data_IF_442216164435
#
_entry.id   IF_442216164435
#
_cell.length_a   1.000
_cell.length_b   1.000
_cell.length_c   1.000
_cell.angle_alpha   90.00
_cell.angle_beta   90.00
_cell.angle_gamma   90.00
#
_symmetry.space_group_name_H-M   'P 1'
#
loop_
_entity.id
_entity.type
_entity.pdbx_description
1 polymer ?
#
# COMPACT_ATOMS: atom_id res chain seq x y z
N UNK A 1 13.73 -7.05 29.05
CA UNK A 1 13.76 -8.29 27.62
C UNK A 1 14.75 -9.43 27.75
N UNK A 2 14.23 -10.61 27.87
CA UNK A 2 15.21 -11.75 27.45
C UNK A 2 15.52 -11.85 26.21
N UNK A 3 16.53 -12.52 25.58
CA UNK A 3 16.81 -12.65 24.53
C UNK A 3 15.98 -13.79 23.10
N UNK A 4 15.41 -14.77 24.32
CA UNK A 4 14.26 -15.15 23.00
C UNK A 4 13.00 -14.97 22.78
N UNK A 5 12.53 -13.78 23.87
CA UNK A 5 11.41 -12.88 23.75
C UNK A 5 12.26 -11.57 22.94
N UNK A 6 13.13 -11.39 22.34
CA UNK A 6 13.84 -10.17 21.82
C UNK A 6 13.56 -10.68 20.24
N UNK A 7 13.59 -12.25 20.15
CA UNK A 7 14.26 -12.59 18.78
C UNK A 7 12.96 -13.14 18.21
N UNK A 8 11.55 -13.13 19.65
CA UNK A 8 10.12 -13.32 19.07
C UNK A 8 9.67 -12.27 18.22
N UNK A 9 9.88 -11.11 18.89
CA UNK A 9 9.30 -9.92 18.36
C UNK A 9 9.83 -9.35 17.18
N UNK A 10 11.03 -10.12 17.25
CA UNK A 10 11.69 -9.62 15.88
C UNK A 10 11.16 -10.35 14.67
N UNK A 11 11.42 -11.42 14.91
CA UNK A 11 10.35 -12.46 13.96
C UNK A 11 9.06 -11.59 13.42
N UNK A 12 7.85 -11.11 13.88
CA UNK A 12 6.55 -10.67 14.08
C UNK A 12 7.14 -9.02 12.88
N UNK A 13 8.52 -7.85 13.46
CA UNK A 13 8.55 -7.35 12.58
C UNK A 13 9.41 -7.48 11.56
N UNK A 14 9.95 -8.95 10.82
CA UNK A 14 10.23 -9.54 9.63
C UNK A 14 8.76 -9.57 8.75
N UNK A 15 7.83 -9.94 9.48
CA UNK A 15 6.29 -9.88 8.81
C UNK A 15 5.85 -8.61 8.49
N UNK A 16 5.98 -7.87 9.92
CA UNK A 16 5.35 -6.35 9.48
C UNK A 16 6.06 -5.32 8.18
N UNK A 17 7.10 -5.89 8.13
CA UNK A 17 8.09 -4.98 6.96
C UNK A 17 7.43 -4.91 5.71
N UNK A 18 7.01 -6.50 5.42
CA UNK A 18 6.21 -6.77 4.14
C UNK A 18 5.53 -5.85 4.04
N UNK A 19 4.88 -5.13 4.71
CA UNK A 19 3.46 -4.32 4.25
C UNK A 19 3.81 -3.60 3.15
N UNK A 20 2.90 -2.51 2.16
CA UNK A 20 3.01 -1.83 1.44
C UNK A 20 3.47 -0.66 1.60
N UNK A 21 4.30 0.68 1.21
CA UNK A 21 4.16 2.14 1.40
C UNK A 21 4.43 2.52 0.26
N UNK A 22 3.95 3.90 -0.20
CA UNK A 22 3.99 4.74 -1.05
C UNK A 22 5.70 4.63 -1.85
N UNK A 23 5.94 4.64 -2.85
CA UNK A 23 7.15 4.39 -3.54
C UNK A 23 8.18 3.34 -2.65
N UNK A 24 7.72 2.24 -2.22
CA UNK A 24 8.48 1.63 -1.21
C UNK A 24 9.22 2.25 -0.19
N UNK A 25 8.67 3.60 -0.24
CA UNK A 25 10.14 4.10 0.95
C UNK A 25 9.98 3.75 2.33
N UNK A 26 9.56 2.76 2.56
CA UNK A 26 8.89 1.93 4.25
C UNK A 26 8.94 3.09 5.18
N UNK A 27 8.55 3.67 5.72
CA UNK A 27 8.36 5.09 6.23
C UNK A 27 7.95 4.55 7.84
N UNK A 28 8.44 3.70 8.50
CA UNK A 28 8.29 2.80 10.09
C UNK A 28 9.79 2.74 10.17
N UNK A 29 9.31 3.21 11.82
CA UNK A 29 10.55 2.37 12.63
C UNK A 29 9.91 1.39 13.70
N UNK A 30 10.07 1.05 14.09
CA UNK A 30 9.65 -0.30 15.24
C UNK A 30 10.41 0.01 16.66
N UNK A 31 9.76 0.21 17.75
CA UNK A 31 10.05 0.14 19.02
C UNK A 31 10.07 -0.74 19.64
N UNK A 32 10.67 -1.82 19.90
CA UNK A 32 10.45 -2.99 21.27
C UNK A 32 9.82 -2.56 22.26
N UNK A 33 9.08 -3.21 23.36
CA UNK A 33 8.63 -3.26 24.06
C UNK A 33 8.38 -4.30 25.27
N UNK A 34 8.58 -4.84 26.57
CA UNK A 34 7.94 -5.98 27.14
C UNK A 34 6.80 -6.83 26.65
N UNK A 35 5.88 -6.20 26.37
CA UNK A 35 4.56 -6.76 25.68
C UNK A 35 3.80 -6.17 24.92
N UNK A 36 4.53 -5.10 24.08
CA UNK A 36 4.19 -4.42 22.98
C UNK A 36 5.15 -3.79 21.61
N UNK A 37 4.40 -4.03 20.69
CA UNK A 37 5.52 -3.73 19.99
C UNK A 37 4.66 -1.68 18.87
N UNK A 38 5.61 -0.55 19.21
CA UNK A 38 5.43 0.56 18.54
C UNK A 38 5.95 0.78 17.10
N UNK A 39 5.12 1.27 16.44
CA UNK A 39 5.30 1.67 14.87
C UNK A 39 5.46 2.96 14.55
N UNK A 40 6.30 3.47 14.57
CA UNK A 40 6.01 5.00 14.83
C UNK A 40 6.48 5.84 13.44
N UNK A 41 6.18 6.37 12.83
CA UNK A 41 6.32 7.02 11.53
C UNK A 41 8.02 7.38 11.37
N UNK A 42 8.53 7.34 9.88
CA UNK A 42 9.69 7.42 9.78
C UNK A 42 9.91 8.76 8.63
N UNK A 43 9.76 10.33 9.25
CA UNK A 43 9.46 11.71 8.82
C UNK A 43 10.44 12.06 7.64
N UNK A 44 11.68 11.38 7.71
CA UNK A 44 12.88 11.16 7.05
C UNK A 44 12.35 10.93 5.68
N UNK A 45 11.35 9.74 5.52
CA UNK A 45 11.15 9.06 4.53
C UNK A 45 9.96 9.10 3.84
N UNK A 46 9.13 10.77 4.06
CA UNK A 46 7.80 11.35 3.44
C UNK A 46 8.26 11.13 1.64
N UNK A 47 7.20 11.21 1.59
CA UNK A 47 6.77 12.20 0.58
C UNK A 47 6.40 13.58 -0.03
N UNK A 48 6.83 14.57 0.38
CA UNK A 48 5.76 15.78 0.75
C UNK A 48 5.18 16.18 -0.24
N UNK A 49 5.61 16.30 -1.40
CA UNK A 49 4.74 16.71 -2.93
C UNK A 49 3.66 15.66 -3.44
N UNK A 50 3.95 14.26 -3.17
CA UNK A 50 2.99 13.48 -3.39
C UNK A 50 1.81 12.93 -2.42
N UNK A 51 2.14 13.13 -1.32
CA UNK A 51 1.63 13.02 -0.17
C UNK A 51 2.00 13.82 1.34
N UNK A 52 1.49 15.56 0.67
CA UNK A 52 1.56 16.62 1.92
C UNK A 52 1.16 16.50 2.83
N UNK A 53 0.02 15.97 3.39
CA UNK A 53 -0.66 15.58 4.46
C UNK A 53 -0.03 14.42 5.66
N UNK A 54 0.77 13.57 4.94
CA UNK A 54 1.30 12.46 5.12
C UNK A 54 0.61 11.21 5.08
N UNK A 55 -0.90 11.75 4.69
CA UNK A 55 -2.10 10.98 4.66
C UNK A 55 -1.38 8.72 4.33
N UNK A 56 -1.23 8.80 3.00
CA UNK A 56 -0.62 7.20 2.48
C UNK A 56 0.56 6.92 3.58
N UNK A 57 1.18 7.94 4.40
CA UNK A 57 2.42 7.28 5.39
C UNK A 57 1.94 6.48 6.69
N UNK A 58 0.73 7.93 6.77
CA UNK A 58 -0.26 7.04 8.02
C UNK A 58 -0.67 5.58 7.82
N UNK A 59 -1.52 5.75 6.26
CA UNK A 59 -1.73 3.88 5.89
C UNK A 59 -0.56 3.36 5.63
N UNK A 60 0.37 3.52 5.37
CA UNK A 60 1.77 2.65 5.34
C UNK A 60 1.77 1.70 7.07
N UNK A 61 1.68 2.73 7.72
CA UNK A 61 1.70 2.38 9.28
C UNK A 61 0.59 1.34 9.55
N UNK A 62 -0.26 1.39 9.19
CA UNK A 62 -1.76 0.76 8.98
C UNK A 62 -1.42 -0.59 8.44
N UNK A 63 -1.43 -1.15 7.36
CA UNK A 63 -0.63 -2.00 6.91
C UNK A 63 0.33 -3.11 7.69
N UNK A 64 1.62 -1.99 7.82
CA UNK A 64 2.54 -2.58 9.21
C UNK A 64 2.11 -3.56 10.33
N UNK A 65 0.92 -3.06 10.51
CA UNK A 65 0.26 -3.21 11.74
C UNK A 65 -0.52 -4.40 12.14
N UNK A 66 -1.23 -4.62 10.35
CA UNK A 66 -2.06 -5.61 10.12
C UNK A 66 -1.20 -6.79 9.94
N UNK A 67 -0.23 -6.89 9.40
CA UNK A 67 0.79 -7.68 9.01
C UNK A 67 1.67 -8.52 10.43
N UNK A 68 1.99 -7.39 11.60
CA UNK A 68 2.42 -7.94 12.60
C UNK A 68 1.20 -8.53 13.65
N UNK A 69 -0.15 -8.05 13.32
CA UNK A 69 -0.98 -8.98 14.10
C UNK A 69 -1.55 -9.92 13.62
N UNK A 70 -1.65 -10.79 12.53
CA UNK A 70 -1.59 -11.73 11.71
C UNK A 70 0.19 -12.41 12.26
N UNK A 71 0.60 -11.99 12.11
CA UNK A 71 1.89 -13.13 12.39
C UNK A 71 2.21 -13.29 13.77
N UNK A 72 1.77 -11.97 14.74
CA UNK A 72 1.46 -12.47 16.30
C UNK A 72 0.24 -13.66 16.67
N UNK A 73 -0.58 -13.55 15.73
CA UNK A 73 -1.63 -14.74 16.29
C UNK A 73 -1.16 -16.12 15.80
N UNK A 74 -0.27 -16.06 14.37
CA UNK A 74 0.47 -17.06 14.03
C UNK A 74 1.59 -18.22 15.05
N UNK A 75 1.89 -17.32 16.07
CA UNK A 75 2.54 -17.36 17.16
C UNK A 75 2.19 -17.62 18.33
N UNK A 76 1.17 -17.50 18.71
CA UNK A 76 -0.08 -17.59 19.59
C UNK A 76 0.29 -16.07 20.64
N UNK A 77 0.66 -15.03 20.07
CA UNK A 77 -0.37 -13.90 20.68
C UNK A 77 -1.01 -13.42 19.79
N UNK A 78 -2.44 -12.91 20.92
CA UNK A 78 -3.18 -12.12 20.55
C UNK A 78 -2.85 -10.50 20.07
N UNK A 79 -3.16 -9.66 19.26
CA UNK A 79 -2.23 -8.12 19.10
C UNK A 79 -3.58 -7.00 19.03
N UNK A 80 -3.42 -6.60 20.10
CA UNK A 80 -4.37 -5.43 20.37
C UNK A 80 -3.63 -4.02 19.91
N UNK A 81 -4.65 -3.58 18.69
CA UNK A 81 -4.29 -2.22 18.36
C UNK A 81 -5.04 -1.29 19.04
N UNK A 82 -3.86 0.31 18.96
CA UNK A 82 -4.22 1.81 19.67
C UNK A 82 -3.47 2.37 18.85
N UNK A 83 -4.20 3.42 18.79
CA UNK A 83 -3.40 4.62 17.52
C UNK A 83 -2.88 5.78 18.60
N UNK A 84 -1.88 6.39 19.58
CA UNK A 84 -1.37 7.41 19.88
C UNK A 84 -1.54 8.09 19.18
N UNK A 85 -2.51 9.31 19.42
CA UNK A 85 -2.28 10.88 18.45
C UNK A 85 -1.18 11.17 18.94
N UNK A 86 -0.81 11.51 20.14
CA UNK A 86 0.58 12.19 21.15
C UNK A 86 1.58 12.57 19.93
N UNK A 87 2.01 13.49 19.65
CA UNK A 87 3.46 14.05 18.99
C UNK A 87 2.98 13.59 17.34
N UNK A 88 3.87 12.79 17.11
CA UNK A 88 3.50 12.98 15.50
C UNK A 88 2.44 11.89 15.22
N UNK A 89 2.39 11.05 16.38
CA UNK A 89 1.65 9.82 16.18
C UNK A 89 2.31 7.83 16.05
N UNK A 90 1.74 7.61 16.69
CA UNK A 90 1.99 5.86 16.70
C UNK A 90 1.04 4.66 16.42
N UNK A 91 1.39 3.88 16.06
CA UNK A 91 0.70 2.76 15.90
C UNK A 91 1.45 1.90 17.80
N UNK A 92 0.90 1.48 18.14
CA UNK A 92 0.67 0.59 19.36
C UNK A 92 0.26 -1.01 19.35
N UNK A 93 0.98 -1.94 19.42
CA UNK A 93 0.27 -3.43 19.11
C UNK A 93 0.85 -3.99 20.60
N UNK A 94 -0.28 -4.29 21.81
CA UNK A 94 -0.45 -4.94 22.87
C UNK A 94 -0.62 -6.24 22.72
N UNK A 95 0.65 -7.03 23.07
CA UNK A 95 1.05 -8.82 22.84
C UNK A 95 0.71 -9.10 23.73
N UNK A 96 -0.21 -10.00 23.38
CA UNK A 96 -0.91 -10.93 25.12
C UNK A 96 -1.05 -12.97 24.59
N UNK A 97 -0.33 -13.50 25.50
CA UNK A 97 0.00 -14.83 24.96
C UNK A 97 -1.96 -15.59 25.12
N UNK A 98 -1.73 -16.37 23.44
CA UNK A 98 -3.12 -16.79 23.22
C UNK A 98 -2.97 -18.14 22.40
N UNK A 99 -3.90 -18.68 22.13
CA UNK A 99 -3.84 -20.11 21.41
C UNK A 99 -2.91 -19.64 20.00
N UNK A 100 -2.05 -20.50 19.60
CA UNK A 100 -1.65 -20.06 18.04
C UNK A 100 -2.76 -20.48 16.74
N UNK A 101 -2.67 -19.47 16.40
CA UNK A 101 -3.64 -19.97 14.96
C UNK A 101 -3.05 -19.04 13.87
N UNK A 102 -2.89 -19.93 12.32
CA UNK A 102 -2.21 -19.78 11.61
C UNK A 102 -3.58 -19.84 10.20
N UNK A 103 -3.44 -18.66 10.40
CA UNK A 103 -4.63 -18.10 8.79
C UNK A 103 -4.00 -18.35 7.68
N UNK A 104 -4.91 -18.16 6.87
CA UNK A 104 -4.76 -17.88 5.19
C UNK A 104 -4.30 -16.31 4.84
N UNK A 105 -4.52 -15.23 5.70
CA UNK A 105 -4.24 -14.20 5.96
C UNK A 105 -2.23 -13.80 5.91
N UNK A 106 -1.81 -14.60 7.36
CA UNK A 106 -0.97 -14.95 7.34
C UNK A 106 0.18 -15.87 6.19
N UNK A 107 -0.05 -17.10 6.06
CA UNK A 107 0.54 -17.57 4.64
C UNK A 107 0.26 -16.74 3.76
N UNK A 108 -0.35 -15.59 3.34
CA UNK A 108 -0.35 -14.51 2.41
C UNK A 108 0.96 -13.01 2.15
N UNK A 109 1.12 -13.49 3.82
CA UNK A 109 2.21 -12.06 3.97
C UNK A 109 3.72 -12.05 2.88
N UNK A 110 4.20 -13.11 2.72
CA UNK A 110 5.30 -13.31 1.71
C UNK A 110 4.91 -13.10 0.18
N UNK A 111 3.84 -13.72 -0.11
CA UNK A 111 3.33 -13.71 -1.31
C UNK A 111 2.31 -11.86 -1.85
N UNK A 112 1.92 -11.48 -1.05
CA UNK A 112 1.45 -10.21 -1.27
C UNK A 112 2.34 -9.44 -2.15
N UNK A 113 1.90 -8.70 -3.05
CA UNK A 113 2.73 -7.65 -4.09
C UNK A 113 1.63 -6.90 -4.98
N UNK A 114 1.96 -5.61 -4.81
CA UNK A 114 1.66 -4.81 -5.92
C UNK A 114 1.65 -4.94 -7.09
N UNK A 115 1.36 -5.67 -8.38
CA UNK A 115 1.08 -6.47 -9.29
C UNK A 115 0.85 -5.21 -10.67
N UNK A 116 2.09 -4.69 -11.23
CA UNK A 116 2.11 -3.48 -11.76
C UNK A 116 1.90 -4.09 -13.63
N UNK A 117 0.96 -5.09 -13.83
CA UNK A 117 0.55 -6.37 -14.99
C UNK A 117 -0.25 -5.77 -15.69
N UNK A 118 -0.76 -6.04 -16.80
CA UNK A 118 -2.66 -6.27 -16.94
C UNK A 118 -2.77 -7.47 -16.41
N UNK A 119 -4.07 -7.50 -16.54
CA UNK A 119 -4.56 -8.96 -15.73
C UNK A 119 -5.52 -9.72 -17.15
N UNK A 120 -6.04 -10.63 -16.55
CA UNK A 120 -6.87 -11.82 -17.48
C UNK A 120 -8.38 -10.86 -17.92
N UNK A 121 -8.67 -9.94 -17.55
CA UNK A 121 -10.14 -9.15 -17.55
C UNK A 121 -11.27 -10.25 -17.04
N UNK A 122 -10.92 -11.25 -16.69
CA UNK A 122 -12.20 -11.73 -16.17
C UNK A 122 -12.60 -11.43 -14.81
N UNK A 123 -14.24 -11.49 -14.83
CA UNK A 123 -14.90 -11.35 -13.17
C UNK A 123 -15.10 -12.37 -12.78
N UNK A 124 -14.51 -11.87 -11.25
CA UNK A 124 -14.46 -13.02 -10.00
C UNK A 124 -15.64 -13.12 -9.62
N UNK A 125 -15.72 -14.87 -9.06
CA UNK A 125 -17.17 -14.37 -8.38
C UNK A 125 -17.76 -13.87 -7.35
N UNK A 126 -18.81 -13.91 -7.22
CA UNK A 126 -19.92 -13.38 -6.52
C UNK A 126 -19.38 -13.40 -4.91
N UNK A 127 -18.88 -14.95 -4.67
CA UNK A 127 -18.29 -15.11 -2.97
C UNK A 127 -17.11 -14.37 -3.23
N UNK A 128 -16.22 -14.56 -4.11
CA UNK A 128 -14.70 -13.80 -3.76
C UNK A 128 -14.81 -12.40 -3.90
N UNK A 129 -15.12 -11.58 -4.37
CA UNK A 129 -15.90 -10.29 -4.10
C UNK A 129 -16.43 -10.06 -2.74
N UNK A 130 -17.20 -10.89 -2.10
CA UNK A 130 -18.39 -10.24 -0.82
C UNK A 130 -16.59 -11.49 0.17
N UNK A 131 -16.01 -12.33 0.20
CA UNK A 131 -14.46 -12.40 1.02
C UNK A 131 -13.50 -11.09 0.82
N UNK A 132 -14.11 -10.03 -0.31
CA UNK A 132 -12.31 -8.92 -0.44
C UNK A 132 -12.89 -8.32 0.23
N UNK A 133 -14.64 -7.87 -0.20
CA UNK A 133 -15.30 -6.48 0.61
C UNK A 133 -15.18 -7.00 2.35
N UNK A 134 -15.77 -7.93 2.71
CA UNK A 134 -15.35 -8.23 4.49
C UNK A 134 -14.06 -7.91 4.92
N UNK A 135 -13.36 -8.48 4.25
CA UNK A 135 -11.79 -8.48 4.09
C UNK A 135 -11.16 -6.79 4.28
N UNK A 136 -12.06 -6.22 3.44
CA UNK A 136 -11.71 -4.74 3.51
C UNK A 136 -12.40 -3.82 4.48
N UNK A 137 -13.35 -3.75 5.03
CA UNK A 137 -13.97 -3.10 6.31
C UNK A 137 -13.72 -3.07 7.43
N UNK A 138 -13.56 -1.92 8.40
CA UNK A 138 -13.07 -1.81 9.31
C UNK A 138 -14.14 -0.46 10.23
N UNK A 139 -13.55 -0.73 11.58
CA UNK A 139 -13.95 1.08 12.51
C UNK A 139 -13.99 2.05 11.15
N UNK A 140 -15.28 2.80 10.55
CA UNK A 140 -15.13 4.09 10.41
C UNK A 140 -14.29 3.70 8.74
N UNK A 141 -14.48 2.69 8.23
CA UNK A 141 -13.90 2.51 7.23
C UNK A 141 -14.53 1.33 6.37
N UNK A 142 -15.15 1.61 5.33
CA UNK A 142 -15.87 0.87 4.23
C UNK A 142 -14.72 0.91 2.59
N UNK A 143 -15.43 -0.72 2.48
CA UNK A 143 -14.50 -0.37 0.70
C UNK A 143 -15.18 -0.53 -0.09
N UNK A 144 -15.95 0.33 -1.34
CA UNK A 144 -16.57 -0.02 -2.26
C UNK A 144 -16.02 -0.36 -3.18
N UNK A 145 -17.09 -1.56 -3.76
CA UNK A 145 -16.34 -2.64 -4.56
C UNK A 145 -17.10 -1.91 -6.25
N UNK A 146 -16.17 -1.63 -7.36
CA UNK A 146 -16.69 -1.29 -8.38
C UNK A 146 -16.51 -2.31 -9.79
N UNK A 147 -17.38 -2.97 -9.49
CA UNK A 147 -17.28 -4.09 -11.04
C UNK A 147 -17.81 -3.98 -12.30
N UNK A 148 -18.65 -2.46 -12.37
CA UNK A 148 -19.28 -2.44 -13.44
C UNK A 148 -18.44 -1.63 -14.21
N UNK A 149 -18.45 -2.12 -15.65
CA UNK A 149 -17.55 -1.45 -16.82
C UNK A 149 -17.82 -0.07 -16.64
N UNK A 150 -18.98 0.63 -16.14
CA UNK A 150 -19.22 2.37 -16.37
C UNK A 150 -18.53 3.08 -15.34
N UNK A 151 -19.40 2.05 -14.36
CA UNK A 151 -17.95 2.63 -12.97
C UNK A 151 -16.34 2.67 -12.83
N UNK A 152 -16.24 1.97 -13.72
CA UNK A 152 -14.73 1.50 -13.82
C UNK A 152 -13.90 2.51 -14.63
N UNK A 153 -15.15 2.85 -15.90
CA UNK A 153 -14.58 3.99 -16.64
C UNK A 153 -14.43 5.43 -15.77
N UNK A 154 -15.83 5.36 -15.36
CA UNK A 154 -15.55 6.87 -13.86
C UNK A 154 -14.85 7.02 -13.37
N UNK A 155 -14.05 5.90 -12.68
CA UNK A 155 -12.20 6.08 -12.02
C UNK A 155 -11.46 6.59 -12.94
N UNK A 156 -10.93 5.55 -14.07
CA UNK A 156 -10.07 5.68 -15.27
C UNK A 156 -10.00 7.12 -15.52
N UNK A 157 -11.58 7.75 -15.58
CA UNK A 157 -11.05 9.33 -16.18
C UNK A 157 -10.24 10.12 -15.14
N UNK A 158 -11.08 10.12 -13.79
CA UNK A 158 -10.28 10.66 -12.55
C UNK A 158 -8.66 10.05 -12.76
N UNK A 159 -8.25 9.26 -12.68
CA UNK A 159 -6.86 8.71 -12.67
C UNK A 159 -6.27 9.06 -13.81
N UNK A 160 -6.93 9.26 -14.93
CA UNK A 160 -5.82 10.19 -16.22
C UNK A 160 -5.79 11.47 -15.60
N UNK A 161 -6.83 11.95 -15.21
CA UNK A 161 -6.51 13.60 -14.47
C UNK A 161 -5.71 13.89 -13.78
N UNK A 162 -5.65 12.94 -12.33
CA UNK A 162 -5.06 13.30 -11.31
C UNK A 162 -3.30 12.85 -12.23
N UNK A 163 -3.17 11.30 -13.08
CA UNK A 163 -2.50 11.35 -13.47
C UNK A 163 -1.74 12.25 -14.00
N UNK A 164 -2.08 13.06 -15.20
CA UNK A 164 -1.34 14.41 -15.77
C UNK A 164 -1.24 15.35 -15.25
N UNK A 165 -2.16 15.81 -13.85
CA UNK A 165 -1.85 16.89 -12.76
C UNK A 165 -0.59 16.38 -12.35
N UNK A 166 0.20 15.24 -12.04
CA UNK A 166 1.13 14.94 -11.18
C UNK A 166 2.64 15.05 -12.54
N UNK A 167 2.63 14.28 -13.49
CA UNK A 167 3.28 14.35 -14.70
C UNK A 167 3.62 15.54 -14.89
N UNK A 168 2.59 16.58 -15.09
CA UNK A 168 3.16 18.04 -14.98
C UNK A 168 3.77 18.73 -14.04
N UNK A 169 3.94 18.54 -12.87
CA UNK A 169 3.92 19.10 -11.51
C UNK A 169 5.59 18.73 -11.24
N UNK A 170 6.54 19.54 -11.95
CA UNK A 170 8.10 19.23 -11.82
C UNK A 170 8.23 19.20 -10.39
N UNK A 171 7.90 19.27 -9.41
CA UNK A 171 8.42 18.83 -7.87
C UNK A 171 7.63 17.25 -8.04
N UNK A 172 6.49 17.42 -8.29
CA UNK A 172 5.96 15.50 -8.32
C UNK A 172 7.26 14.79 -9.06
N UNK A 173 7.46 15.42 -9.95
CA UNK A 173 8.65 14.79 -10.76
C UNK A 173 9.65 14.40 -10.34
N UNK A 174 10.72 15.25 -9.71
CA UNK A 174 12.33 15.59 -8.98
C UNK A 174 11.74 14.38 -7.74
N UNK A 175 10.68 14.87 -7.17
CA UNK A 175 9.96 13.51 -5.59
C UNK A 175 10.29 12.07 -6.48
N UNK A 176 9.49 11.59 -7.59
CA UNK A 176 9.41 10.35 -7.90
C UNK A 176 10.72 9.66 -8.29
N UNK A 177 11.29 10.57 -8.94
CA UNK A 177 12.75 10.52 -9.56
C UNK A 177 14.02 9.63 -8.30
N UNK A 178 13.49 10.44 -7.18
CA UNK A 178 14.56 10.00 -6.00
C UNK A 178 14.17 8.64 -5.46
N UNK A 179 12.64 8.27 -6.05
CA UNK A 179 12.70 7.23 -5.58
C UNK A 179 12.77 5.82 -6.25
N UNK A 180 13.36 6.55 -7.75
CA UNK A 180 13.40 5.06 -9.04
C UNK A 180 14.52 4.98 -8.35
N UNK A 181 14.66 3.16 -8.32
CA UNK A 181 15.86 2.62 -8.51
C UNK A 181 16.11 2.07 -9.69
N UNK A 182 16.83 2.44 -10.69
CA UNK A 182 17.26 2.64 -12.38
C UNK A 182 17.53 0.94 -12.75
N UNK A 183 18.33 0.32 -11.42
CA UNK A 183 18.76 -1.14 -11.48
C UNK A 183 18.69 -1.66 -10.53
N UNK A 184 19.16 -3.52 -10.90
CA UNK A 184 19.25 -4.03 -9.98
C UNK A 184 20.02 -3.99 -8.41
N UNK A 185 21.28 -3.76 -8.92
CA UNK A 185 22.31 -3.13 -7.93
C UNK A 185 22.23 -2.05 -7.23
N UNK A 186 21.44 -0.78 -7.33
CA UNK A 186 21.07 0.01 -6.43
C UNK A 186 19.85 -0.05 -5.75
N UNK A 187 18.78 -1.22 -6.54
CA UNK A 187 17.83 -1.63 -5.93
C UNK A 187 18.36 -2.48 -4.57
N UNK A 188 19.03 -3.50 -4.62
CA UNK A 188 19.67 -4.24 -3.83
C UNK A 188 20.59 -3.17 -2.45
N UNK A 189 20.82 -2.13 -2.88
CA UNK A 189 21.92 -1.60 -1.97
C UNK A 189 21.13 -0.70 -1.14
N UNK A 190 19.99 -0.42 -1.75
CA UNK A 190 19.14 0.52 -0.94
C UNK A 190 18.09 -0.57 0.19
N UNK A 191 18.15 -1.35 -0.37
CA UNK A 191 16.61 -2.26 -0.17
C UNK A 191 15.25 -1.50 -0.24
N UNK A 192 15.09 -0.21 -0.66
CA UNK A 192 14.17 0.53 -0.88
C UNK A 192 13.58 1.24 -2.39
N UNK A 193 12.55 1.42 -2.55
CA UNK A 193 11.81 2.34 -4.25
C UNK A 193 12.09 1.60 -4.55
N UNK A 194 11.02 2.23 -5.43
CA UNK A 194 10.30 1.49 -7.01
C UNK A 194 11.70 0.83 -7.86
N UNK A 195 12.23 -0.67 -7.80
CA UNK A 195 12.86 -1.04 -8.45
C UNK A 195 12.18 -1.70 -10.06
N UNK A 196 13.54 -1.13 -10.98
CA UNK A 196 12.59 -1.90 -12.43
C UNK A 196 12.25 -3.14 -12.77
N UNK A 197 12.29 -4.16 -11.85
CA UNK A 197 12.00 -4.90 -11.69
C UNK A 197 10.65 -5.00 -11.00
N UNK A 198 10.28 -4.81 -9.96
CA UNK A 198 8.71 -4.32 -9.48
C UNK A 198 7.97 -3.43 -10.28
N UNK A 199 8.32 -2.97 -11.27
CA UNK A 199 7.47 -2.03 -11.64
C UNK A 199 7.62 -2.36 -13.34
N UNK A 200 7.92 -3.20 -13.63
CA UNK A 200 8.27 -3.94 -15.17
C UNK A 200 8.95 -3.43 -16.21
N UNK A 201 9.45 -2.45 -16.04
CA UNK A 201 10.19 -1.30 -16.48
C UNK A 201 11.72 -1.86 -16.61
N UNK A 202 12.46 -1.76 -18.19
CA UNK A 202 14.47 -2.11 -17.87
C UNK A 202 15.16 -1.72 -17.12
N UNK A 203 15.79 -2.75 -16.97
CA UNK A 203 16.91 -2.19 -15.68
C UNK A 203 17.94 -1.16 -16.64
N UNK A 204 18.51 -0.70 -16.06
CA UNK A 204 19.42 0.98 -17.01
C UNK A 204 20.23 1.20 -16.06
N UNK A 205 21.60 1.77 -16.63
CA UNK A 205 22.30 2.52 -15.85
C UNK A 205 21.95 3.36 -15.21
N UNK A 206 22.12 4.47 -13.70
CA UNK A 206 21.65 5.53 -12.71
C UNK A 206 21.99 6.38 -14.08
N UNK A 207 23.06 6.60 -14.54
CA UNK A 207 23.33 7.77 -15.14
C UNK A 207 22.38 8.08 -16.33
N UNK A 208 22.19 7.08 -17.24
CA UNK A 208 21.81 6.88 -18.11
C UNK A 208 19.92 7.05 -17.76
N UNK A 209 19.75 6.57 -17.07
CA UNK A 209 18.23 6.73 -16.21
C UNK A 209 17.67 8.27 -15.97
N UNK A 210 18.92 8.61 -15.62
CA UNK A 210 18.46 10.35 -14.78
C UNK A 210 18.63 11.04 -16.30
N UNK A 211 19.01 10.67 -16.93
CA UNK A 211 19.21 11.46 -18.64
C UNK A 211 17.95 11.23 -19.16
N UNK A 212 17.32 10.18 -19.29
CA UNK A 212 15.98 10.00 -20.29
C UNK A 212 14.70 10.06 -18.97
N UNK A 213 14.61 10.22 -17.71
CA UNK A 213 13.85 10.00 -17.14
C UNK A 213 12.36 10.73 -17.47
N UNK A 214 12.54 12.05 -17.93
CA UNK A 214 12.22 12.83 -18.65
C UNK A 214 11.14 12.47 -20.00
N UNK A 215 12.53 11.62 -20.90
CA UNK A 215 11.48 11.39 -21.78
C UNK A 215 11.20 9.70 -22.13
N UNK A 216 11.13 9.17 -20.52
CA UNK A 216 10.02 7.70 -19.97
C UNK A 216 9.23 8.12 -19.73
N UNK A 217 9.09 9.05 -18.61
CA UNK A 217 7.88 8.81 -18.08
C UNK A 217 6.71 10.63 -18.64
N UNK A 218 6.59 10.40 -19.62
CA UNK A 218 5.41 11.13 -20.40
C UNK A 218 3.83 10.62 -19.92
N UNK A 219 3.02 11.92 -20.08
CA UNK A 219 1.46 12.12 -20.02
C UNK A 219 1.15 11.23 -20.58
N UNK A 220 1.04 11.47 -21.71
CA UNK A 220 -0.11 10.00 -22.89
C UNK A 220 0.31 8.65 -22.98
N UNK A 221 1.72 8.23 -22.82
CA UNK A 221 1.89 6.89 -22.55
C UNK A 221 1.74 6.16 -20.82
N UNK A 222 1.44 6.99 -20.27
CA UNK A 222 1.15 6.72 -18.76
C UNK A 222 0.05 7.02 -18.58
N UNK A 223 -1.18 7.56 -19.00
CA UNK A 223 -2.33 7.27 -19.51
C UNK A 223 -2.63 5.83 -20.40
N UNK A 224 -1.87 5.89 -21.54
CA UNK A 224 -2.51 4.78 -22.33
C UNK A 224 -2.14 3.57 -21.58
N UNK A 225 -1.42 3.42 -20.72
CA UNK A 225 -0.79 2.40 -19.58
C UNK A 225 -1.90 1.96 -18.78
N UNK A 226 -2.88 3.61 -18.10
CA UNK A 226 -3.44 3.07 -17.00
C UNK A 226 -4.49 2.71 -17.56
N UNK A 227 -4.84 3.25 -18.93
CA UNK A 227 -6.21 2.49 -19.67
C UNK A 227 -6.63 1.23 -19.70
N UNK A 228 -4.88 0.36 -20.04
CA UNK A 228 -5.29 -0.81 -20.57
C UNK A 228 -4.95 -1.37 -19.13
N UNK A 229 -4.34 -1.07 -18.09
CA UNK A 229 -4.29 -2.18 -16.43
C UNK A 229 -5.46 -1.77 -15.76
N UNK A 230 -6.56 -0.64 -16.32
CA UNK A 230 -7.90 -0.79 -16.00
C UNK A 230 -8.79 -1.47 -16.22
N UNK A 231 -8.50 -1.09 -17.69
CA UNK A 231 -9.76 -1.92 -18.40
C UNK A 231 -9.47 -3.67 -18.58
N UNK A 232 -8.24 -3.86 -18.51
CA UNK A 232 -8.07 -5.34 -18.11
C UNK A 232 -8.12 -6.09 -16.90
N UNK A 233 -8.77 -5.15 -15.69
CA UNK A 233 -8.88 -5.58 -14.51
C UNK A 233 -10.26 -5.99 -14.28
N UNK A 234 -10.56 -7.44 -13.04
CA UNK A 234 -11.86 -7.47 -12.62
C UNK A 234 -13.17 -6.83 -11.58
N UNK A 235 -12.27 -5.64 -11.27
CA UNK A 235 -12.85 -4.29 -10.70
C UNK A 235 -11.94 -3.58 -10.18
N UNK A 236 -12.28 -2.29 -9.24
CA UNK A 236 -12.05 -1.48 -8.36
C UNK A 236 -12.38 -1.23 -7.16
N UNK A 237 -11.45 -1.44 -6.04
CA UNK A 237 -12.21 -1.34 -4.87
C UNK A 237 -11.77 -0.23 -4.24
N UNK A 238 -12.27 1.12 -3.59
CA UNK A 238 -12.26 2.01 -3.26
C UNK A 238 -12.36 2.54 -1.65
N UNK A 239 -11.37 2.45 -0.86
CA UNK A 239 -11.47 2.56 0.57
C UNK A 239 -11.86 3.86 0.63
N UNK A 240 -12.72 3.89 1.94
CA UNK A 240 -13.61 5.76 2.14
C UNK A 240 -14.01 5.65 3.92
N UNK A 241 -12.84 6.24 4.35
CA UNK A 241 -13.48 6.25 5.46
C UNK A 241 -14.25 7.46 5.77
N UNK A 242 -15.00 7.75 7.01
CA UNK A 242 -15.77 8.36 7.49
C UNK A 242 -15.11 9.42 7.84
N UNK A 243 -14.46 10.07 8.78
CA UNK A 243 -13.28 10.42 9.78
C UNK A 243 -11.71 10.97 9.27
N UNK A 244 -11.52 12.31 8.31
CA UNK A 244 -10.24 12.50 7.71
C UNK A 244 -9.79 12.56 8.98
N UNK A 245 -8.68 11.71 9.60
CA UNK A 245 -7.59 12.04 10.68
C UNK A 245 -6.96 10.61 10.82
N UNK A 246 -5.92 10.70 11.31
CA UNK A 246 -4.52 9.86 11.29
C UNK A 246 -4.99 8.92 11.98
N UNK A 247 -6.08 8.62 12.87
CA UNK A 247 -6.41 7.43 12.66
C UNK A 247 -7.28 6.33 11.90
N UNK A 248 -8.06 7.08 11.31
CA UNK A 248 -8.63 6.32 10.02
C UNK A 248 -7.75 5.93 9.29
N UNK A 249 -6.75 7.02 8.74
CA UNK A 249 -5.91 6.57 7.82
C UNK A 249 -5.06 5.26 8.29
N UNK A 250 -4.91 5.23 9.36
CA UNK A 250 -4.06 3.94 10.14
C UNK A 250 -5.30 2.43 9.28
N UNK A 251 -6.32 3.19 10.41
CA UNK A 251 -7.24 1.97 10.35
C UNK A 251 -7.62 1.73 8.61
N UNK A 252 -7.94 2.43 7.85
CA UNK A 252 -7.45 2.45 6.14
C UNK A 252 -6.52 1.23 5.65
N UNK A 253 -5.51 1.87 6.31
CA UNK A 253 -4.06 0.82 5.77
C UNK A 253 -4.41 -0.11 6.23
N UNK A 254 -4.82 -1.04 7.66
CA UNK A 254 -5.62 -2.23 8.61
C UNK A 254 -6.45 -2.60 7.13
N UNK A 255 -7.27 -1.85 7.11
CA UNK A 255 -8.05 -2.60 5.97
C UNK A 255 -7.92 -3.03 4.70
N UNK A 256 -7.30 -2.29 4.16
CA UNK A 256 -6.42 -2.56 2.70
C UNK A 256 -5.58 -3.61 2.89
N UNK A 257 -4.36 -4.02 3.73
CA UNK A 257 -3.84 -5.09 4.18
C UNK A 257 -4.50 -6.43 3.98
N UNK A 258 -5.47 -6.48 5.43
CA UNK A 258 -6.45 -7.30 5.44
C UNK A 258 -7.16 -8.00 3.42
N UNK A 259 -7.59 -7.02 3.22
CA UNK A 259 -7.88 -6.99 1.56
C UNK A 259 -6.92 -7.89 0.58
N UNK A 260 -5.67 -7.03 0.59
CA UNK A 260 -4.53 -7.43 -0.08
C UNK A 260 -4.30 -8.94 0.32
N UNK A 261 -4.21 -9.15 1.63
CA UNK A 261 -3.89 -10.68 1.98
C UNK A 261 -4.70 -11.71 1.65
N UNK A 262 -6.05 -11.52 1.99
CA UNK A 262 -7.24 -11.99 1.32
C UNK A 262 -7.28 -12.27 -0.31
N UNK A 263 -7.07 -11.39 -1.17
CA UNK A 263 -6.43 -11.31 -2.48
C UNK A 263 -5.71 -12.37 -2.90
N UNK A 264 -4.57 -11.99 -2.56
CA UNK A 264 -3.76 -13.24 -2.00
C UNK A 264 -3.72 -14.63 -1.91
N UNK A 265 -4.36 -14.61 -1.24
CA UNK A 265 -5.09 -16.15 -0.48
C UNK A 265 -6.00 -16.71 -1.74
N UNK A 266 -6.65 -15.97 -2.42
CA UNK A 266 -7.15 -16.18 -3.60
C UNK A 266 -6.52 -16.44 -4.94
N UNK A 267 -5.63 -16.19 -4.90
CA UNK A 267 -4.83 -16.07 -5.79
C UNK A 267 -5.16 -14.97 -6.86
N UNK A 268 -5.36 -13.87 -6.06
CA UNK A 268 -5.99 -12.61 -6.98
C UNK A 268 -5.10 -11.47 -6.64
N UNK A 269 -4.30 -10.80 -7.80
CA UNK A 269 -3.49 -9.76 -7.43
C UNK A 269 -4.34 -8.17 -7.95
N UNK A 270 -3.56 -7.39 -6.68
CA UNK A 270 -4.02 -6.01 -7.02
C UNK A 270 -3.19 -5.09 -7.01
N UNK A 271 -3.41 -3.72 -7.30
CA UNK A 271 -2.19 -2.75 -7.38
C UNK A 271 -2.98 -1.50 -7.39
N UNK A 272 -2.36 -0.09 -6.84
CA UNK A 272 -2.59 1.03 -6.54
C UNK A 272 -2.90 2.01 -7.93
N UNK A 273 -4.12 2.28 -7.72
CA UNK A 273 -4.26 3.56 -8.87
C UNK A 273 -4.99 4.86 -8.11
N UNK A 274 -4.05 5.37 -7.19
CA UNK A 274 -4.27 6.61 -5.94
C UNK A 274 -3.82 7.91 -6.91
N UNK A 275 -4.09 8.31 -8.13
CA UNK A 275 -3.73 9.21 -8.40
C UNK A 275 -5.24 10.12 -8.04
N UNK A 276 -5.93 10.03 -7.99
CA UNK A 276 -7.30 10.64 -7.99
C UNK A 276 -7.47 11.38 -6.41
N UNK A 277 -6.57 9.84 -5.52
CA UNK A 277 -6.91 10.38 -3.87
C UNK A 277 -5.87 11.25 -3.19
N UNK A 278 -4.37 11.20 -4.72
CA UNK A 278 -3.26 11.72 -3.96
C UNK A 278 -3.12 13.34 -4.31
N UNK A 279 -3.84 13.25 -5.97
CA UNK A 279 -3.58 14.90 -6.29
C UNK A 279 -5.48 15.82 -5.64
N UNK A 280 -4.64 16.43 -5.12
CA UNK A 280 -5.72 17.55 -4.24
C UNK A 280 -6.78 18.33 -5.10
N UNK A 281 -6.48 18.29 -6.14
CA UNK A 281 -7.47 18.98 -7.15
C UNK A 281 -8.52 18.11 -7.40
N UNK A 282 -8.03 17.02 -7.75
CA UNK A 282 -8.97 16.16 -8.64
C UNK A 282 -10.23 15.04 -7.24
N UNK A 283 -9.35 15.32 -6.26
CA UNK A 283 -10.42 14.13 -5.16
C UNK A 283 -10.95 14.47 -4.52
N UNK A 284 -11.64 16.10 -4.50
CA UNK A 284 -12.59 16.75 -4.33
C UNK A 284 -14.46 16.05 -5.39
N UNK A 285 -13.46 16.57 -6.49
CA UNK A 285 -14.46 15.92 -7.62
C UNK A 285 -14.50 14.46 -8.17
N UNK A 286 -13.41 13.40 -7.57
CA UNK A 286 -13.61 12.05 -7.71
C UNK A 286 -14.51 11.84 -6.56
N UNK A 287 -14.82 11.95 -5.03
CA UNK A 287 -15.36 11.73 -3.79
C UNK A 287 -16.93 12.45 -3.90
N UNK A 288 -17.10 13.75 -5.10
CA UNK A 288 -18.46 13.61 -5.38
C UNK A 288 -19.10 12.44 -6.62
N UNK A 289 -18.29 12.12 -7.22
CA UNK A 289 -18.80 11.26 -8.43
C UNK A 289 -18.42 9.77 -8.03
N UNK A 290 -18.25 9.56 -6.65
CA UNK A 290 -18.53 8.53 -6.27
C UNK A 290 -19.65 8.69 -5.47
N UNK A 291 -20.71 9.26 -5.50
CA UNK A 291 -21.60 9.99 -4.74
C UNK A 291 -20.65 9.95 -2.86
N UNK A 292 -19.90 10.43 -2.44
CA UNK A 292 -19.81 10.57 -0.88
C UNK A 292 -19.68 12.20 -0.85
N UNK A 293 -20.52 12.22 0.40
CA UNK A 293 -21.03 13.42 0.44
C UNK A 293 -20.23 14.44 1.49
N UNK A 294 -19.76 13.36 2.61
CA UNK A 294 -18.54 14.03 3.72
C UNK A 294 -17.58 12.92 3.91
N UNK A 295 -17.46 11.69 3.50
CA UNK A 295 -16.48 10.81 3.69
C UNK A 295 -15.35 10.93 2.66
N UNK A 296 -14.12 10.56 2.86
CA UNK A 296 -13.11 10.66 2.48
C UNK A 296 -12.56 9.37 1.64
N UNK A 297 -12.87 9.44 -0.13
CA UNK A 297 -11.81 8.75 -0.38
C UNK A 297 -10.46 8.28 -0.06
N UNK A 298 -10.18 7.30 0.26
CA UNK A 298 -8.87 7.24 0.55
C UNK A 298 -7.76 6.63 -0.04
N UNK A 299 -8.32 5.31 -0.50
CA UNK A 299 -7.29 4.47 -1.65
C UNK A 299 -8.12 3.76 -2.88
N UNK A 300 -7.02 3.51 -3.82
CA UNK A 300 -8.31 2.74 -5.11
C UNK A 300 -6.98 2.15 -5.37
N UNK A 301 -7.65 1.18 -5.89
CA UNK A 301 -6.89 -0.20 -5.93
C UNK A 301 -7.40 -1.25 -7.00
N UNK A 302 -7.29 -1.27 -7.66
CA UNK A 302 -7.60 -2.37 -9.32
C UNK A 302 -7.32 -3.91 -8.82
N UNK A 303 -8.08 -4.80 -9.00
CA UNK A 303 -8.01 -6.06 -8.48
C UNK A 303 -8.19 -6.85 -9.74
N UNK A 304 -7.71 -8.05 -9.58
CA UNK A 304 -8.02 -9.12 -10.84
C UNK A 304 -6.77 -10.47 -11.26
N UNK A 305 -7.23 -11.22 -12.00
CA UNK A 305 -5.88 -12.30 -11.92
C UNK A 305 -4.88 -11.85 -12.72
N UNK A 306 -3.30 -12.60 -12.80
CA UNK A 306 -2.14 -12.81 -13.77
C UNK A 306 -1.33 -13.11 -12.66
N UNK A 307 -0.22 -13.68 -13.64
CA UNK A 307 1.15 -14.29 -12.58
C UNK A 307 1.45 -12.94 -12.39
N UNK A 308 2.58 -13.92 -11.20
CA UNK A 308 3.23 -13.19 -10.41
C UNK A 308 4.37 -12.01 -11.12
N UNK A 309 4.66 -11.06 -10.34
CA UNK A 309 5.74 -9.99 -10.68
C UNK A 309 6.56 -10.39 -9.70
N UNK A 310 8.29 -9.69 -9.87
CA UNK A 310 9.43 -9.91 -8.93
C UNK A 310 8.61 -8.75 -7.72
N UNK A 311 8.64 -9.43 -6.38
CA UNK A 311 8.81 -8.42 -5.36
C UNK A 311 9.34 -7.87 -4.76
N UNK A 312 8.95 -6.07 -4.68
CA UNK A 312 9.63 -5.13 -3.99
C UNK A 312 10.84 -5.75 -2.91
N UNK A 313 12.10 -4.94 -2.95
CA UNK A 313 13.31 -5.49 -1.84
C UNK A 313 12.65 -4.92 -0.70
N UNK A 314 13.16 -5.02 0.56
CA UNK A 314 12.86 -4.70 2.05
C UNK A 314 14.47 -4.22 2.52
N UNK A 315 14.35 -3.36 3.50
CA UNK A 315 15.49 -2.47 4.05
C UNK A 315 15.79 -3.77 5.27
N UNK A 316 17.12 -3.98 5.38
CA UNK A 316 17.56 -4.47 6.58
C UNK A 316 16.61 -5.13 7.75
N UNK A 317 16.31 -5.67 8.87
CA UNK A 317 15.78 -5.39 9.94
C UNK A 317 15.99 -4.35 10.56
N UNK A 318 17.49 -4.09 11.27
CA UNK A 318 18.39 -3.20 11.48
C UNK A 318 18.18 -2.05 11.65
N UNK A 319 17.85 -1.63 10.10
CA UNK A 319 17.94 -0.49 9.83
C UNK A 319 16.39 0.19 10.10
N UNK A 320 15.25 -0.77 10.98
CA UNK A 320 13.86 -0.34 11.21
C UNK A 320 13.66 -0.35 12.37
N UNK A 321 14.58 -0.97 13.41
CA UNK A 321 14.30 -0.75 14.75
C UNK A 321 14.96 0.13 15.18
N UNK A 322 14.43 0.82 16.55
CA UNK A 322 14.85 1.81 17.36
C UNK A 322 14.71 1.58 18.86
#
# INVERSE_FOLDING_TARGET
>A
MNDEHTAQLKELIRHAILAPSSHNTQCWKFRLEDHAISILPDLSRRCPMVDPDDHHLYVSLGCAAENLIQAAKAQGLSGQFTFNASGDGAVQIALEPSPPTVTPLFEAIPHRQCTRSEYDGKPLSPEEIKLLETAGEGDGVRVMMLTERAEMETVLDYVVQGNTAQINNNAFMQELKSWIRFNDQEAARTGDGLSSRSTGNPSIPRWLGNLLFKALVRVQPENDKNTRYIRSSAGIAVFVSDVNDKAHWVEVGRCYERFALQATALGIRNAFVNQPVKEASVRPHFARALGLKSSRPDLVVRFGRSPEMPSSLRRPLEAVIV
#
